data_IF_218189521929
#
_entry.id   IF_218189521929
#
_cell.length_a   1.000
_cell.length_b   1.000
_cell.length_c   1.000
_cell.angle_alpha   90.00
_cell.angle_beta   90.00
_cell.angle_gamma   90.00
#
_symmetry.space_group_name_H-M   'P 1'
#
loop_
_entity.id
_entity.type
_entity.pdbx_description
1 polymer ?
#
# COMPACT_ATOMS: atom_id res chain seq x y z
N UNK A 1 5.52 23.42 -14.78
CA UNK A 1 5.25 22.49 -13.84
C UNK A 1 4.04 23.06 -13.09
N UNK A 2 3.35 23.64 -13.00
CA UNK A 2 1.96 24.74 -12.60
C UNK A 2 0.91 23.96 -13.43
N UNK A 3 0.67 23.64 -14.40
CA UNK A 3 -0.38 23.69 -15.69
C UNK A 3 -0.54 22.39 -15.72
N UNK A 4 0.36 20.93 -15.25
CA UNK A 4 -0.14 19.86 -15.40
C UNK A 4 -0.90 19.70 -13.82
N UNK A 5 -0.33 19.93 -12.59
CA UNK A 5 -1.65 19.63 -11.57
C UNK A 5 -2.44 20.40 -11.63
N UNK A 6 -2.78 21.70 -11.96
CA UNK A 6 -4.01 22.28 -12.15
C UNK A 6 -4.63 21.39 -12.98
N UNK A 7 -4.41 21.05 -14.16
CA UNK A 7 -5.34 19.87 -15.33
C UNK A 7 -5.36 18.68 -14.31
N UNK A 8 -4.60 18.23 -13.53
CA UNK A 8 -4.87 16.24 -12.90
C UNK A 8 -6.00 16.70 -11.77
N UNK A 9 -5.95 17.94 -11.05
CA UNK A 9 -7.21 18.48 -10.28
C UNK A 9 -8.29 18.67 -10.64
N UNK A 10 -8.27 19.50 -11.93
CA UNK A 10 -9.26 19.79 -12.32
C UNK A 10 -9.99 17.93 -12.91
N UNK A 11 -9.38 16.94 -13.28
CA UNK A 11 -10.20 15.33 -13.78
C UNK A 11 -10.73 14.69 -12.59
N UNK A 12 -9.75 15.42 -11.53
CA UNK A 12 -10.24 14.36 -10.22
C UNK A 12 -10.83 15.02 -9.23
N UNK A 13 -11.53 16.19 -9.49
CA UNK A 13 -12.12 17.12 -9.09
C UNK A 13 -12.12 17.84 -7.78
N UNK A 14 -11.25 17.81 -7.55
CA UNK A 14 -10.55 18.36 -5.94
C UNK A 14 -9.10 19.07 -5.85
N UNK A 15 -9.07 19.70 -4.88
CA UNK A 15 -7.39 20.19 -4.75
C UNK A 15 -6.35 19.25 -4.15
N UNK A 16 -5.63 18.92 -4.39
CA UNK A 16 -4.73 17.71 -3.79
C UNK A 16 -4.35 18.19 -2.55
N UNK A 17 -3.81 19.27 -1.94
CA UNK A 17 -3.30 19.96 -0.48
C UNK A 17 -4.36 19.54 0.58
N UNK A 18 -5.66 19.97 -0.40
CA UNK A 18 -6.97 19.81 0.78
C UNK A 18 -6.81 17.82 0.62
N UNK A 19 -7.13 17.44 0.20
CA UNK A 19 -7.28 16.31 -0.37
C UNK A 19 -6.07 15.24 0.98
N UNK A 20 -4.82 16.00 0.91
CA UNK A 20 -3.43 15.36 1.32
C UNK A 20 -3.72 15.93 3.19
N UNK A 21 -4.16 16.93 3.41
CA UNK A 21 -5.04 17.21 4.58
C UNK A 21 -5.94 16.26 5.64
N UNK A 22 -7.09 16.09 4.38
CA UNK A 22 -8.11 15.18 4.73
C UNK A 22 -7.70 13.62 5.15
N UNK A 23 -6.62 13.20 5.47
CA UNK A 23 -6.58 11.48 6.08
C UNK A 23 -7.25 11.58 6.90
N UNK A 24 -7.94 9.89 6.87
CA UNK A 24 -8.51 9.11 7.75
C UNK A 24 -7.65 8.39 8.43
N UNK A 25 -8.18 7.91 9.63
CA UNK A 25 -7.30 7.03 10.33
C UNK A 25 -7.81 5.37 9.23
N UNK A 26 -6.45 4.16 9.41
CA UNK A 26 -6.73 3.11 8.45
C UNK A 26 -7.35 2.14 9.07
N UNK A 27 -7.83 2.43 10.12
CA UNK A 27 -8.77 1.65 11.12
C UNK A 27 -10.43 1.99 10.73
N UNK A 28 -10.54 2.57 10.11
CA UNK A 28 -11.64 3.08 9.39
C UNK A 28 -11.70 1.79 8.24
N UNK A 29 -10.68 1.82 7.14
CA UNK A 29 -11.46 0.63 6.08
C UNK A 29 -11.06 -0.76 6.71
N UNK A 30 -10.00 -1.32 7.91
CA UNK A 30 -10.28 -2.22 8.14
C UNK A 30 -11.80 -3.19 8.47
N UNK A 31 -12.42 -4.03 7.83
CA UNK A 31 -13.52 -4.81 8.39
C UNK A 31 -13.45 -6.24 9.27
N UNK A 32 -12.21 -6.64 8.84
CA UNK A 32 -11.33 -8.06 9.14
C UNK A 32 -10.17 -7.67 9.29
N UNK A 33 -9.79 -8.54 10.50
CA UNK A 33 -8.43 -8.38 10.86
C UNK A 33 -7.25 -9.69 10.10
N UNK A 34 -6.09 -9.39 10.52
CA UNK A 34 -5.23 -10.55 9.16
C UNK A 34 -5.18 -11.44 10.77
N UNK A 35 -5.17 -12.74 10.69
CA UNK A 35 -5.27 -13.93 11.24
C UNK A 35 -3.57 -13.41 12.02
N UNK A 36 -3.34 -13.59 13.30
CA UNK A 36 -2.33 -13.55 14.23
C UNK A 36 -1.09 -14.46 13.83
N UNK A 37 -1.02 -15.93 12.98
CA UNK A 37 -0.43 -16.39 12.30
C UNK A 37 0.45 -15.91 11.25
N UNK A 38 -0.80 -15.20 10.61
CA UNK A 38 -0.07 -14.65 8.98
C UNK A 38 0.79 -13.57 9.00
N UNK A 39 0.14 -12.57 10.32
CA UNK A 39 1.03 -11.86 10.79
C UNK A 39 2.44 -12.42 11.00
N UNK A 40 2.73 -13.17 12.08
CA UNK A 40 3.96 -13.13 12.37
C UNK A 40 5.00 -14.02 11.24
N UNK A 41 4.02 -14.75 10.12
CA UNK A 41 5.05 -15.36 8.61
C UNK A 41 5.05 -14.03 8.05
N UNK A 42 4.61 -12.74 7.71
CA UNK A 42 4.95 -12.32 7.03
C UNK A 42 6.13 -11.67 7.94
N UNK A 43 6.24 -11.07 9.28
CA UNK A 43 7.29 -10.78 10.17
C UNK A 43 8.50 -11.33 9.65
N UNK A 44 8.65 -12.81 10.00
CA UNK A 44 9.45 -13.91 9.67
C UNK A 44 9.91 -13.13 8.31
N UNK A 45 9.16 -13.69 7.29
CA UNK A 45 9.69 -13.17 5.81
C UNK A 45 10.40 -11.79 5.88
N UNK A 46 9.97 -10.79 6.20
CA UNK A 46 10.49 -9.38 6.17
C UNK A 46 11.83 -9.55 7.25
N UNK A 47 11.77 -10.40 7.95
CA UNK A 47 13.10 -9.76 8.65
C UNK A 47 14.12 -10.80 7.67
N UNK A 48 13.68 -12.00 7.33
CA UNK A 48 14.71 -12.65 6.15
C UNK A 48 15.46 -11.77 4.96
N UNK A 49 13.85 -10.97 4.61
CA UNK A 49 14.74 -10.07 3.47
C UNK A 49 15.67 -9.11 3.80
N UNK A 50 15.20 -8.23 5.17
CA UNK A 50 16.27 -7.60 5.65
C UNK A 50 17.29 -7.59 6.07
N UNK A 51 17.59 -9.56 6.66
CA UNK A 51 18.83 -9.45 6.74
C UNK A 51 19.57 -9.83 5.27
N UNK A 52 19.02 -10.40 4.59
CA UNK A 52 19.99 -10.94 3.17
C UNK A 52 20.64 -9.45 2.43
N UNK A 53 18.93 -8.38 2.15
CA UNK A 53 19.45 -7.50 1.29
C UNK A 53 19.89 -5.89 2.06
N UNK A 54 19.64 -5.71 3.82
CA UNK A 54 19.98 -4.95 3.86
C UNK A 54 18.89 -4.13 4.72
N UNK A 55 18.85 -3.63 5.69
CA UNK A 55 17.18 -2.60 5.74
C UNK A 55 17.83 -1.17 5.10
N UNK A 56 16.16 -1.04 4.32
CA UNK A 56 16.03 0.43 3.94
C UNK A 56 16.24 1.37 4.76
N UNK A 57 17.67 1.48 4.33
CA UNK A 57 17.97 3.38 5.07
C UNK A 57 16.82 4.45 4.08
N UNK A 58 16.45 4.83 5.27
CA UNK A 58 15.45 6.08 4.77
C UNK A 58 16.44 7.52 4.56
N UNK A 59 18.11 7.19 5.10
CA UNK A 59 19.07 8.33 4.51
C UNK A 59 19.34 8.38 2.99
N UNK A 60 19.28 6.92 2.32
CA UNK A 60 20.09 7.10 1.17
C UNK A 60 19.34 7.27 0.33
N UNK A 61 19.49 8.73 -0.67
CA UNK A 61 18.70 8.40 -2.11
C UNK A 61 19.49 7.72 -2.92
N UNK A 62 18.83 6.92 -4.61
CA UNK A 62 17.24 6.78 -4.06
C UNK A 62 17.41 5.66 -3.21
N UNK A 63 15.75 5.18 -2.00
CA UNK A 63 16.22 4.51 -1.10
C UNK A 63 16.03 2.82 -2.71
N UNK A 64 17.17 2.14 -2.61
CA UNK A 64 17.05 0.72 -3.02
C UNK A 64 16.02 0.01 -3.67
N UNK A 65 15.51 0.60 -4.61
CA UNK A 65 14.30 0.22 -5.34
C UNK A 65 13.93 -1.24 -5.24
N UNK A 66 14.87 -1.57 -5.35
CA UNK A 66 14.39 -3.26 -5.24
C UNK A 66 14.26 -3.96 -4.06
N UNK A 67 14.91 -3.35 -2.56
CA UNK A 67 14.52 -3.41 -1.13
C UNK A 67 13.11 -3.17 -1.24
N UNK A 68 12.45 -2.00 -1.40
CA UNK A 68 11.13 -1.84 -1.29
C UNK A 68 10.07 -2.59 -1.96
N UNK A 69 10.59 -2.97 -3.70
CA UNK A 69 9.89 -4.22 -4.45
C UNK A 69 9.97 -5.56 -3.91
N UNK A 70 10.86 -5.28 -3.32
CA UNK A 70 10.92 -7.18 -2.91
C UNK A 70 10.49 -7.25 -1.18
N UNK A 71 9.83 -6.40 -0.50
CA UNK A 71 8.82 -6.12 0.77
C UNK A 71 7.55 -5.78 0.49
N UNK A 72 7.29 -5.24 -0.78
CA UNK A 72 5.98 -5.35 -0.60
C UNK A 72 5.91 -6.81 -1.77
N UNK A 73 6.78 -7.28 -2.43
CA UNK A 73 6.26 -8.39 -3.11
C UNK A 73 6.10 -9.05 -2.06
N UNK A 74 7.33 -9.74 -1.15
CA UNK A 74 6.95 -10.33 0.15
C UNK A 74 6.02 -10.10 0.96
N UNK A 75 5.30 -8.82 1.31
CA UNK A 75 4.17 -8.99 2.24
C UNK A 75 2.97 -9.35 1.26
N UNK A 76 2.49 -9.02 -0.27
CA UNK A 76 1.16 -9.42 -0.51
C UNK A 76 1.61 -11.12 -1.38
N UNK A 77 2.58 -11.61 -1.73
CA UNK A 77 2.73 -13.16 -1.75
C UNK A 77 2.07 -13.77 -0.59
N UNK A 78 2.96 -13.92 0.82
CA UNK A 78 2.56 -13.91 1.69
C UNK A 78 0.61 -13.96 1.84
N UNK A 79 0.10 -13.13 1.84
CA UNK A 79 -1.10 -12.86 2.02
C UNK A 79 -1.97 -13.48 1.07
N UNK A 80 -1.77 -13.49 -0.63
CA UNK A 80 -2.07 -14.01 -1.50
C UNK A 80 -2.09 -15.94 -1.17
N UNK A 81 -1.31 -16.00 -0.91
CA UNK A 81 -0.60 -17.19 -0.97
C UNK A 81 -1.57 -17.86 0.50
N UNK A 82 -1.20 -17.40 1.52
CA UNK A 82 -2.85 -17.88 2.51
C UNK A 82 -4.05 -17.99 1.96
N UNK A 83 -4.67 -16.86 1.17
CA UNK A 83 -5.81 -16.99 0.82
C UNK A 83 -6.12 -18.27 -0.09
N UNK A 84 -4.88 -18.75 -1.02
CA UNK A 84 -5.11 -19.99 -1.58
C UNK A 84 -5.18 -21.00 -1.21
N UNK A 85 -4.49 -21.22 0.36
CA UNK A 85 -3.58 -22.48 0.91
C UNK A 85 -5.68 -22.64 1.54
N UNK A 86 -5.93 -21.54 2.55
CA UNK A 86 -6.84 -21.96 4.04
C UNK A 86 -8.12 -21.15 3.36
N UNK A 87 -8.27 -20.80 2.03
CA UNK A 87 -9.86 -20.10 1.90
C UNK A 87 -10.03 -20.44 0.59
N UNK A 88 -9.30 -21.61 -0.21
CA UNK A 88 -9.36 -22.04 -1.56
C UNK A 88 -9.82 -21.53 -2.70
N UNK A 89 -9.15 -19.69 -2.39
CA UNK A 89 -9.02 -18.78 -3.78
C UNK A 89 -8.13 -19.09 -4.60
N UNK A 90 -7.78 -20.20 -5.39
CA UNK A 90 -7.23 -20.37 -6.14
C UNK A 90 -7.22 -19.76 -7.49
N UNK A 91 -8.15 -18.88 -7.82
CA UNK A 91 -8.36 -17.81 -8.78
C UNK A 91 -7.75 -16.17 -8.49
N UNK A 92 -7.10 -16.38 -7.22
CA UNK A 92 -6.13 -15.06 -6.77
C UNK A 92 -4.81 -14.74 -7.69
N UNK A 93 -4.90 -14.67 -8.04
CA UNK A 93 -3.31 -14.21 -8.79
C UNK A 93 -2.89 -12.30 -8.57
N UNK A 94 -1.60 -12.49 -8.19
CA UNK A 94 -0.41 -11.23 -8.02
C UNK A 94 -0.44 -11.18 -9.69
N UNK A 95 -1.03 -9.87 -9.95
CA UNK A 95 -0.40 -9.39 -11.28
C UNK A 95 0.39 -8.17 -11.26
N UNK A 96 1.53 -8.30 -11.56
CA UNK A 96 2.06 -7.05 -11.72
C UNK A 96 2.37 -6.02 -13.29
N UNK A 97 1.40 -5.27 -13.67
CA UNK A 97 0.73 -4.72 -14.67
C UNK A 97 1.57 -3.60 -14.41
N UNK A 98 1.50 -2.36 -13.79
CA UNK A 98 2.56 -0.97 -13.73
C UNK A 98 2.94 -0.39 -11.93
N UNK A 99 4.29 -0.69 -12.05
CA UNK A 99 5.02 0.00 -10.96
C UNK A 99 5.24 1.53 -11.43
N UNK A 100 5.19 2.17 -10.35
CA UNK A 100 5.28 3.75 -10.72
C UNK A 100 6.57 4.12 -9.63
N UNK A 101 7.97 4.10 -9.87
CA UNK A 101 9.46 4.04 -9.29
C UNK A 101 9.41 5.58 -9.35
N UNK A 102 9.66 6.58 -8.51
CA UNK A 102 9.90 7.72 -8.30
C UNK A 102 11.51 7.99 -7.26
N UNK A 103 11.48 9.42 -7.38
CA UNK A 103 12.56 9.47 -6.58
C UNK A 103 12.23 10.50 -5.62
N UNK A 104 12.36 10.72 -4.13
CA UNK A 104 11.77 11.54 -2.79
C UNK A 104 11.17 12.37 -3.39
N UNK A 105 11.98 13.48 -4.22
CA UNK A 105 11.37 14.78 -4.66
C UNK A 105 10.19 15.19 -5.22
N UNK A 106 9.69 14.17 -5.82
CA UNK A 106 8.38 14.24 -6.88
C UNK A 106 7.06 13.89 -6.72
N UNK A 107 7.17 13.46 -4.65
CA UNK A 107 6.01 12.43 -3.93
C UNK A 107 4.88 13.32 -4.57
N UNK A 108 4.14 14.33 -5.12
CA UNK A 108 2.85 15.22 -5.20
C UNK A 108 2.84 14.79 -6.78
N UNK A 109 3.94 14.66 -7.48
CA UNK A 109 3.29 14.35 -8.67
C UNK A 109 2.78 12.49 -8.97
N UNK A 110 3.47 11.74 -8.04
CA UNK A 110 3.34 10.40 -8.13
C UNK A 110 1.77 10.43 -6.87
N UNK A 111 1.47 10.90 -6.36
CA UNK A 111 0.06 10.90 -5.82
C UNK A 111 -0.53 11.04 -7.06
N UNK A 112 -0.90 12.03 -7.66
CA UNK A 112 -1.29 12.37 -9.05
C UNK A 112 -1.66 11.16 -10.08
N UNK A 113 -0.37 10.76 -10.42
CA UNK A 113 -0.52 9.93 -11.28
C UNK A 113 -1.25 8.68 -10.31
N UNK A 114 -0.79 8.20 -9.17
CA UNK A 114 -1.64 7.04 -8.76
C UNK A 114 -3.23 7.19 -8.91
N UNK A 115 -4.05 8.25 -8.49
CA UNK A 115 -5.41 8.31 -8.30
C UNK A 115 -5.73 8.86 -9.67
N UNK A 116 -5.23 9.29 -10.58
CA UNK A 116 -5.49 9.56 -12.39
C UNK A 116 -5.66 7.66 -13.07
N UNK A 117 -4.53 7.07 -12.36
CA UNK A 117 -4.71 5.79 -12.72
C UNK A 117 -5.51 4.86 -11.64
N UNK A 118 -5.74 4.95 -10.78
CA UNK A 118 -7.25 4.64 -9.83
C UNK A 118 -8.51 5.06 -10.83
N UNK A 119 -8.74 6.22 -11.34
CA UNK A 119 -9.79 7.11 -12.26
C UNK A 119 -9.88 6.10 -13.00
N UNK A 120 -8.97 6.00 -14.08
CA UNK A 120 -9.00 5.45 -15.16
C UNK A 120 -9.25 3.86 -14.86
N UNK A 121 -8.86 2.94 -14.33
CA UNK A 121 -8.86 1.87 -13.71
C UNK A 121 -10.81 1.57 -13.27
N UNK A 122 -10.88 2.41 -12.60
CA UNK A 122 -12.35 2.78 -12.13
C UNK A 122 -13.44 2.95 -13.34
N UNK A 123 -12.99 3.79 -14.67
CA UNK A 123 -13.59 4.08 -15.52
C UNK A 123 -13.60 2.99 -16.84
N UNK A 124 -12.90 2.36 -16.79
CA UNK A 124 -12.49 0.95 -17.73
C UNK A 124 -13.29 0.08 -17.33
N UNK A 125 -13.43 -0.37 -15.98
CA UNK A 125 -13.78 -1.70 -15.27
C UNK A 125 -15.49 -1.51 -15.16
N UNK A 126 -16.24 -2.87 -16.14
CA UNK A 126 -17.43 -2.40 -16.36
C UNK A 126 -18.44 -2.98 -14.71
N UNK A 127 -17.76 -3.28 -13.89
CA UNK A 127 -18.26 -3.82 -12.80
C UNK A 127 -17.99 -2.15 -11.72
N UNK A 128 -17.70 -1.26 -12.15
CA UNK A 128 -17.77 -0.21 -11.51
C UNK A 128 -17.83 -0.25 -10.00
N UNK A 129 -17.05 -1.50 -9.39
CA UNK A 129 -16.24 -1.79 -7.96
C UNK A 129 -15.51 -0.96 -7.48
N UNK A 130 -15.13 -0.78 -6.45
CA UNK A 130 -14.43 0.08 -5.68
C UNK A 130 -12.86 -0.29 -5.58
N UNK A 131 -12.09 0.77 -6.06
CA UNK A 131 -10.97 0.12 -6.69
C UNK A 131 -9.77 1.02 -5.38
N UNK A 132 -8.90 0.44 -5.23
CA UNK A 132 -8.06 0.49 -4.19
C UNK A 132 -6.40 0.66 -4.69
N UNK A 133 -5.70 1.77 -4.33
CA UNK A 133 -4.09 1.76 -4.59
C UNK A 133 -3.11 1.95 -3.22
N UNK A 134 -2.31 1.83 -2.84
CA UNK A 134 -1.29 2.12 -2.33
C UNK A 134 0.06 2.97 -2.52
N UNK A 135 -0.24 4.38 -1.67
CA UNK A 135 1.56 4.83 -1.65
C UNK A 135 2.39 4.13 -0.97
N UNK A 136 3.03 3.62 -1.51
CA UNK A 136 4.46 2.96 -0.24
C UNK A 136 5.98 3.60 -0.50
N UNK A 137 6.40 3.68 0.33
CA UNK A 137 7.93 3.24 0.63
C UNK A 137 8.25 1.94 0.97
N UNK A 138 9.50 1.74 1.32
CA UNK A 138 9.84 0.35 1.67
C UNK A 138 9.34 0.51 3.71
N UNK A 139 9.59 1.72 3.75
CA UNK A 139 8.80 1.97 5.22
C UNK A 139 7.71 2.10 5.66
N UNK A 140 7.30 3.03 4.87
CA UNK A 140 5.69 3.36 5.12
C UNK A 140 4.83 3.49 4.08
N UNK A 141 2.99 3.04 4.36
CA UNK A 141 2.53 2.97 3.72
C UNK A 141 1.03 3.65 3.47
N UNK A 142 0.51 4.24 2.67
CA UNK A 142 -1.10 4.49 3.07
C UNK A 142 -2.02 3.98 1.72
N UNK A 143 -3.23 3.80 1.85
CA UNK A 143 -4.12 3.21 1.24
C UNK A 143 -4.91 4.58 0.44
N UNK A 144 -5.50 4.33 -0.59
CA UNK A 144 -6.24 5.46 -1.51
C UNK A 144 -7.03 4.54 -1.87
N UNK A 145 -8.50 5.12 -1.99
CA UNK A 145 -9.55 4.13 -2.40
C UNK A 145 -10.58 5.29 -3.33
N UNK A 146 -11.32 4.71 -4.50
CA UNK A 146 -12.45 5.43 -5.02
C UNK A 146 -13.35 4.75 -5.18
N UNK A 147 -14.29 5.18 -5.10
CA UNK A 147 -16.03 4.32 -5.64
C UNK A 147 -16.33 5.10 -7.05
N UNK A 148 -15.92 5.82 -7.39
CA UNK A 148 -16.64 6.60 -8.99
C UNK A 148 -16.70 7.87 -8.11
N UNK A 149 -17.01 8.43 -7.12
CA UNK A 149 -17.72 9.62 -6.55
C UNK A 149 -16.52 10.10 -5.41
N UNK A 150 -16.22 9.28 -4.26
CA UNK A 150 -15.53 9.70 -3.52
C UNK A 150 -14.14 9.02 -3.27
N UNK A 151 -13.29 10.39 -3.03
CA UNK A 151 -11.62 9.78 -2.72
C UNK A 151 -11.36 9.88 -1.53
N UNK A 152 -10.61 8.57 -1.24
CA UNK A 152 -10.48 9.08 0.92
C UNK A 152 -9.00 8.57 0.63
N UNK A 153 -8.30 8.96 1.56
CA UNK A 153 -6.32 8.97 1.63
C UNK A 153 -6.76 8.55 3.40
N UNK A 154 -5.86 7.05 3.74
CA UNK A 154 -5.53 6.81 4.85
C UNK A 154 -4.09 7.72 5.30
N UNK A 155 -4.35 7.80 6.66
CA UNK A 155 -3.12 8.31 7.13
C UNK A 155 -1.50 6.97 7.15
N UNK A 156 -0.54 7.46 7.26
CA UNK A 156 0.81 7.19 7.52
C UNK A 156 0.81 5.63 8.49
N UNK A 157 1.11 4.13 7.42
CA UNK A 157 1.14 3.37 8.27
C UNK A 157 2.86 3.46 8.06
N UNK A 158 3.25 2.67 9.26
CA UNK A 158 4.86 2.43 9.16
C UNK A 158 5.21 0.83 9.36
N UNK A 159 5.28 0.17 8.15
CA UNK A 159 5.68 -1.25 8.31
C UNK A 159 6.83 -1.95 9.04
N UNK A 160 8.06 -0.92 8.07
CA UNK A 160 9.37 -1.13 8.93
C UNK A 160 10.02 -0.54 9.64
N UNK A 161 10.22 -1.33 10.80
CA UNK A 161 11.03 -0.55 12.04
C UNK A 161 12.28 -0.85 11.59
N UNK A 162 13.08 0.09 12.33
CA UNK A 162 14.85 0.40 12.74
C UNK A 162 14.76 -1.22 13.88
N UNK A 163 15.65 -2.27 13.74
CA UNK A 163 15.44 -2.84 14.34
C UNK A 163 14.57 -3.94 14.47
N UNK A 164 14.08 -3.79 13.19
CA UNK A 164 12.66 -4.84 13.79
C UNK A 164 12.87 -6.26 14.51
N UNK A 165 13.82 -7.11 14.27
CA UNK A 165 14.11 -7.98 14.96
C UNK A 165 13.37 -8.47 15.96
N UNK A 166 14.12 -7.13 17.25
CA UNK A 166 14.04 -7.23 18.58
C UNK A 166 12.74 -6.32 18.69
N UNK A 167 11.80 -6.09 17.98
CA UNK A 167 10.24 -5.06 18.25
C UNK A 167 9.40 -5.88 17.64
N UNK A 168 9.69 -7.56 17.54
CA UNK A 168 8.40 -8.52 17.02
C UNK A 168 7.03 -7.65 17.93
N UNK A 169 7.01 -8.04 19.18
CA UNK A 169 6.12 -7.83 19.79
C UNK A 169 5.13 -6.72 19.33
N UNK A 170 6.09 -5.40 19.47
CA UNK A 170 5.21 -3.76 19.18
C UNK A 170 5.33 -3.77 17.62
N UNK A 171 5.68 -4.93 16.89
CA UNK A 171 5.56 -4.88 15.47
C UNK A 171 3.86 -5.67 14.99
N UNK A 172 3.60 -6.72 16.15
CA UNK A 172 2.88 -7.15 15.80
C UNK A 172 1.43 -6.42 16.47
N UNK A 173 1.65 -5.77 17.56
CA UNK A 173 0.71 -4.87 18.20
C UNK A 173 0.30 -3.50 17.34
N UNK A 174 1.43 -2.96 16.57
CA UNK A 174 1.05 -1.33 16.70
C UNK A 174 1.44 -1.00 15.15
N UNK A 175 1.92 -2.04 14.44
CA UNK A 175 2.66 -1.88 13.13
C UNK A 175 1.91 -2.98 11.67
N UNK A 176 0.81 -3.64 12.03
CA UNK A 176 0.08 -4.80 11.42
C UNK A 176 -1.28 -3.90 10.67
N UNK A 177 -1.67 -2.45 10.92
CA UNK A 177 -2.95 -1.93 10.60
C UNK A 177 -2.77 -1.98 8.85
N UNK A 178 -1.95 -1.87 8.02
CA UNK A 178 -2.02 -1.85 6.75
C UNK A 178 -1.99 -3.53 6.52
N UNK A 179 -1.51 -4.36 7.14
CA UNK A 179 -1.95 -5.73 6.70
C UNK A 179 -3.21 -6.38 6.42
N UNK A 180 -4.09 -5.69 8.17
CA UNK A 180 -5.83 -5.66 8.56
C UNK A 180 -6.25 -5.02 7.34
N UNK A 181 -6.02 -4.17 6.66
CA UNK A 181 -6.69 -3.48 5.26
C UNK A 181 -6.29 -4.10 4.22
N UNK A 182 -5.17 -4.86 3.69
CA UNK A 182 -5.04 -5.43 2.94
C UNK A 182 -5.98 -6.96 2.72
N UNK A 183 -5.85 -7.41 4.27
CA UNK A 183 -6.67 -8.66 4.52
C UNK A 183 -7.88 -8.59 4.10
N UNK A 184 -8.82 -6.90 4.72
CA UNK A 184 -10.15 -7.19 4.70
C UNK A 184 -10.60 -6.32 2.98
N UNK A 185 -9.32 -5.96 2.17
CA UNK A 185 -9.92 -5.85 0.81
C UNK A 185 -9.82 -7.04 0.09
N UNK A 186 -9.26 -8.21 0.66
CA UNK A 186 -8.95 -10.09 -0.45
C UNK A 186 -9.77 -10.53 0.50
N UNK A 187 -10.89 -10.16 1.45
CA UNK A 187 -11.25 -10.53 1.97
C UNK A 187 -12.86 -10.14 1.63
N UNK A 188 -12.99 -9.65 1.02
CA UNK A 188 -14.28 -8.76 -0.13
C UNK A 188 -14.05 -8.69 -1.40
N UNK A 189 -13.12 -8.83 -2.00
CA UNK A 189 -13.48 -9.76 -3.33
C UNK A 189 -13.60 -11.41 -3.88
#
# INVERSE_FOLDING_TARGET
MADTEVQAESILGFELDIFYDSQIPLKQFITTTTPEQLKKKIFERLIDCIISEGYPEAAISPMNESVVRDNIGVILQAMVSYYKLTMNRNDLKLLREKEIITKRDSLGKELTQLLLALKSMYDINNDKKLVYGFLTTAIQWQLVTYDGQTWKLSELSTVLLANMRKQEDRWLKNNTQILDVIYSILSSI
#
